data_IF_704655452109
#
_entry.id   IF_704655452109
#
_cell.length_a   1.000
_cell.length_b   1.000
_cell.length_c   1.000
_cell.angle_alpha   90.00
_cell.angle_beta   90.00
_cell.angle_gamma   90.00
#
_symmetry.space_group_name_H-M   'P 1'
#
loop_
_entity.id
_entity.type
_entity.pdbx_description
1 polymer ?
#
# COMPACT_ATOMS: atom_id res chain seq x y z
N UNK A 1 12.56 7.82 -6.60
CA UNK A 1 13.09 6.20 -6.35
C UNK A 1 12.53 5.92 -5.15
N UNK A 2 12.93 6.49 -3.76
CA UNK A 2 12.01 6.04 -3.11
C UNK A 2 10.63 6.40 -2.81
N UNK A 3 10.19 7.49 -2.92
CA UNK A 3 9.35 8.68 -2.51
C UNK A 3 8.05 7.52 -3.05
N UNK A 4 8.41 7.10 -4.61
CA UNK A 4 6.92 5.95 -5.13
C UNK A 4 6.87 4.92 -4.21
N UNK A 5 7.71 4.50 -3.86
CA UNK A 5 7.66 3.47 -3.19
C UNK A 5 7.20 3.26 -1.50
N UNK A 6 7.39 4.75 -1.08
CA UNK A 6 6.66 5.02 -0.36
C UNK A 6 5.04 5.39 -0.15
N UNK A 7 4.46 5.55 -0.76
CA UNK A 7 3.36 6.15 -1.57
C UNK A 7 2.60 5.28 -1.33
N UNK A 8 2.73 3.98 -1.77
CA UNK A 8 2.06 2.72 -2.10
C UNK A 8 0.96 2.74 -0.93
N UNK A 9 -0.48 2.62 -1.81
CA UNK A 9 -1.41 2.17 -0.61
C UNK A 9 -1.62 3.68 -0.50
N UNK A 10 -1.46 5.19 -0.89
CA UNK A 10 -2.29 6.46 -0.32
C UNK A 10 -3.49 6.16 -1.81
N UNK A 11 -4.77 6.99 -0.59
CA UNK A 11 -5.72 7.51 -1.77
C UNK A 11 -5.70 8.69 -2.14
N UNK A 12 -6.20 8.91 -3.35
CA UNK A 12 -5.97 10.28 -3.68
C UNK A 12 -6.12 11.83 -3.08
N UNK A 13 -6.91 11.36 -2.00
CA UNK A 13 -6.61 12.53 -1.16
C UNK A 13 -5.77 12.51 0.12
N UNK A 14 -4.74 11.21 0.04
CA UNK A 14 -3.78 11.50 1.47
C UNK A 14 -2.51 12.16 0.18
N UNK A 15 -2.84 11.99 -0.71
CA UNK A 15 -1.55 12.40 -1.64
C UNK A 15 -1.80 14.01 -2.45
N UNK A 16 -2.76 14.25 -1.62
CA UNK A 16 -3.33 15.71 -2.17
C UNK A 16 -2.77 16.26 -0.59
N UNK A 17 -3.38 15.84 0.33
CA UNK A 17 -2.60 16.13 1.58
C UNK A 17 -1.20 16.04 1.70
N UNK A 18 -0.58 15.24 1.23
CA UNK A 18 0.86 15.15 0.96
C UNK A 18 1.58 16.25 0.30
N UNK A 19 1.04 16.52 -0.80
CA UNK A 19 1.79 17.39 -1.43
C UNK A 19 1.33 18.84 -1.15
N UNK A 20 -0.01 18.89 -0.37
CA UNK A 20 -0.24 19.97 0.45
C UNK A 20 0.75 20.87 1.63
N UNK A 21 0.89 19.57 2.86
CA UNK A 21 1.99 19.72 3.39
C UNK A 21 3.44 20.03 3.08
N UNK A 22 4.33 19.61 2.38
CA UNK A 22 5.02 19.94 1.17
C UNK A 22 5.59 21.16 1.10
N UNK A 23 4.66 21.59 0.55
CA UNK A 23 4.23 22.81 -0.18
C UNK A 23 4.18 24.11 0.91
N UNK A 24 3.45 23.69 2.41
CA UNK A 24 3.87 24.38 3.46
C UNK A 24 4.85 24.54 4.09
N UNK A 25 5.76 22.98 3.70
CA UNK A 25 6.96 23.44 4.66
C UNK A 25 8.54 23.88 3.64
N UNK A 26 8.21 23.47 2.66
CA UNK A 26 8.91 24.75 2.07
C UNK A 26 9.02 26.01 1.64
N UNK A 27 7.43 26.56 2.11
CA UNK A 27 7.15 28.02 2.02
C UNK A 27 7.59 28.24 3.23
N UNK A 28 7.39 27.47 4.34
CA UNK A 28 8.34 27.96 5.87
C UNK A 28 9.49 28.39 5.72
N UNK A 29 10.35 27.16 5.32
CA UNK A 29 11.13 27.48 5.07
C UNK A 29 11.92 28.00 4.26
N UNK A 30 11.63 28.48 3.41
CA UNK A 30 11.72 29.85 2.63
C UNK A 30 11.52 31.00 2.98
N UNK A 31 10.19 31.42 3.42
CA UNK A 31 9.87 32.69 4.13
C UNK A 31 9.46 32.80 5.32
N UNK A 32 10.37 32.18 6.69
CA UNK A 32 9.87 32.46 8.14
C UNK A 32 9.48 33.48 8.61
N UNK A 33 10.08 34.97 7.80
CA UNK A 33 9.09 36.21 8.11
C UNK A 33 7.68 35.92 8.03
N UNK A 34 6.85 35.36 7.47
CA UNK A 34 5.95 35.71 6.61
C UNK A 34 4.90 34.93 8.58
N UNK A 35 5.71 34.35 9.04
CA UNK A 35 4.81 33.83 10.55
C UNK A 35 5.59 34.42 11.52
N UNK A 36 6.63 35.44 11.75
CA UNK A 36 7.05 36.44 12.95
C UNK A 36 6.53 37.75 12.86
N UNK A 37 6.41 38.48 11.80
CA UNK A 37 5.78 39.58 11.54
C UNK A 37 4.66 39.57 10.87
N UNK A 38 3.69 41.07 11.41
CA UNK A 38 2.51 41.30 10.63
C UNK A 38 2.80 41.95 9.49
N UNK A 39 4.15 42.29 8.96
CA UNK A 39 4.07 43.11 7.66
C UNK A 39 3.83 42.24 6.44
N UNK A 40 3.28 43.11 5.40
CA UNK A 40 3.41 42.90 4.60
C UNK A 40 4.59 42.28 3.81
N UNK A 41 4.41 41.15 3.11
CA UNK A 41 6.26 40.89 2.27
C UNK A 41 5.49 40.35 0.51
N UNK A 42 6.56 40.98 -0.59
CA UNK A 42 6.41 40.12 -1.74
C UNK A 42 6.73 39.27 -2.24
N UNK A 43 6.31 37.78 -2.27
CA UNK A 43 6.54 36.60 -2.33
C UNK A 43 6.94 36.06 -3.60
N UNK A 44 8.00 36.03 -4.32
CA UNK A 44 8.53 35.36 -5.31
C UNK A 44 8.42 33.88 -5.33
N UNK A 45 7.42 33.08 -6.28
CA UNK A 45 7.29 31.96 -6.02
C UNK A 45 8.36 31.08 -6.79
N UNK A 46 8.60 31.63 -7.92
CA UNK A 46 9.60 30.73 -9.06
C UNK A 46 11.49 30.61 -7.88
N UNK A 47 10.86 31.54 -6.71
CA UNK A 47 12.48 30.91 -5.75
C UNK A 47 11.96 29.72 -4.94
N UNK A 48 10.81 29.69 -4.64
CA UNK A 48 10.38 28.13 -4.10
C UNK A 48 11.27 26.94 -4.82
N UNK A 49 11.91 26.19 -3.88
CA UNK A 49 11.84 24.67 -4.73
C UNK A 49 11.30 24.11 -3.40
N UNK A 50 11.03 22.41 -3.60
CA UNK A 50 10.59 21.54 -3.20
C UNK A 50 11.86 20.68 -2.95
N UNK A 51 12.51 20.35 -1.67
CA UNK A 51 13.54 19.54 -1.49
C UNK A 51 13.30 18.02 -1.24
N UNK A 52 14.38 16.96 -0.94
CA UNK A 52 13.13 15.60 -0.68
C UNK A 52 12.97 15.75 0.91
N UNK A 53 13.93 16.58 2.01
CA UNK A 53 13.38 16.61 3.14
C UNK A 53 11.87 16.86 3.59
N UNK A 54 11.83 17.83 2.80
CA UNK A 54 10.04 18.37 3.07
C UNK A 54 9.00 17.07 2.51
N UNK A 55 9.22 16.41 1.89
CA UNK A 55 8.20 14.96 1.84
C UNK A 55 9.02 14.04 2.49
N UNK A 56 9.81 14.07 2.75
CA UNK A 56 10.32 12.73 4.61
C UNK A 56 9.51 13.43 5.77
N UNK A 57 9.68 14.73 6.20
CA UNK A 57 8.88 15.20 7.11
C UNK A 57 7.20 15.50 6.70
N UNK A 58 6.43 15.81 5.87
CA UNK A 58 5.71 15.68 5.29
C UNK A 58 4.47 14.14 5.70
N UNK A 59 5.50 13.41 5.34
CA UNK A 59 5.28 11.77 5.69
C UNK A 59 5.09 10.94 6.98
N UNK A 60 5.91 11.84 7.81
CA UNK A 60 5.79 12.05 8.85
C UNK A 60 4.64 12.57 9.48
N UNK A 61 4.55 13.46 9.06
CA UNK A 61 2.87 14.38 9.89
C UNK A 61 1.94 13.56 9.68
N UNK A 62 2.04 12.98 8.21
CA UNK A 62 0.26 12.99 7.82
C UNK A 62 -0.29 11.19 8.09
N UNK A 63 -1.30 11.57 8.22
CA UNK A 63 -2.56 10.06 8.87
C UNK A 63 -3.06 9.73 7.59
N UNK A 64 -2.65 8.71 7.11
CA UNK A 64 -3.38 8.24 5.96
C UNK A 64 -4.60 7.70 5.85
N UNK A 65 -5.98 7.70 5.36
CA UNK A 65 -6.73 7.38 5.12
C UNK A 65 -7.31 6.31 6.08
N UNK A 66 -6.69 5.16 5.17
CA UNK A 66 -6.36 3.64 5.17
C UNK A 66 -6.13 3.55 6.48
N UNK A 67 -5.30 4.29 7.34
CA UNK A 67 -4.89 3.88 8.62
C UNK A 67 -6.17 5.08 9.60
N UNK A 68 -6.95 5.99 9.65
CA UNK A 68 -7.95 6.32 10.42
C UNK A 68 -8.99 6.04 11.23
N UNK A 69 -9.37 4.85 11.06
CA UNK A 69 -10.33 3.76 11.25
C UNK A 69 -9.75 2.57 11.59
N UNK A 70 -8.83 1.66 11.31
CA UNK A 70 -8.49 0.49 11.74
C UNK A 70 -6.97 0.40 12.17
N UNK A 71 -6.66 -0.44 12.73
CA UNK A 71 -5.17 -0.95 13.60
C UNK A 71 -4.63 -1.60 12.20
N UNK A 72 -3.83 -0.98 11.11
CA UNK A 72 -3.24 -1.89 10.30
C UNK A 72 -2.30 -3.20 10.90
N UNK A 73 -2.67 -4.09 10.60
CA UNK A 73 -1.84 -5.50 11.31
C UNK A 73 -0.87 -6.26 10.14
N UNK A 74 -0.50 -5.44 8.94
CA UNK A 74 0.09 -5.53 7.43
C UNK A 74 1.68 -4.86 8.47
N UNK A 75 2.42 -5.63 7.93
CA UNK A 75 4.16 -5.01 8.46
C UNK A 75 5.01 -5.75 7.26
N UNK A 76 5.74 -5.41 6.63
CA UNK A 76 7.03 -5.91 6.01
C UNK A 76 7.74 -6.44 6.69
N UNK A 77 8.39 -7.74 6.50
CA UNK A 77 9.64 -8.79 7.34
C UNK A 77 10.71 -7.82 7.38
N UNK A 78 11.09 -7.50 8.45
CA UNK A 78 12.47 -6.41 8.69
C UNK A 78 13.55 -7.29 8.78
N UNK A 79 14.37 -6.48 7.83
CA UNK A 79 15.47 -6.73 6.98
C UNK A 79 16.77 -7.65 7.78
N UNK A 80 16.82 -7.87 9.31
CA UNK A 80 17.50 -8.67 10.07
C UNK A 80 16.49 -10.11 10.20
N UNK A 81 15.47 -10.38 10.13
CA UNK A 81 14.76 -11.73 10.18
C UNK A 81 14.22 -11.95 8.59
N UNK A 82 14.50 -11.54 7.74
CA UNK A 82 13.85 -11.59 6.46
C UNK A 82 14.43 -12.53 5.95
N UNK A 83 15.82 -13.05 5.97
CA UNK A 83 16.29 -14.05 5.66
C UNK A 83 16.00 -16.01 5.54
N UNK A 84 15.84 -15.65 7.58
CA UNK A 84 14.93 -17.09 8.14
C UNK A 84 13.58 -17.23 7.66
N UNK A 85 12.72 -16.37 7.22
CA UNK A 85 11.48 -16.24 7.37
C UNK A 85 11.05 -16.14 5.68
N UNK A 86 11.87 -16.06 5.10
CA UNK A 86 11.14 -15.51 3.40
C UNK A 86 10.94 -16.88 2.34
N UNK A 87 12.00 -17.81 2.87
CA UNK A 87 11.28 -19.12 2.64
C UNK A 87 10.45 -19.66 2.86
N UNK A 88 9.48 -19.75 4.10
CA UNK A 88 8.64 -19.92 4.45
C UNK A 88 7.36 -19.30 4.33
N UNK A 89 7.32 -17.79 3.72
CA UNK A 89 6.61 -16.92 3.47
C UNK A 89 6.22 -17.23 1.62
N UNK A 90 7.37 -17.76 1.01
CA UNK A 90 7.02 -18.20 -0.40
C UNK A 90 6.19 -19.55 -0.35
N UNK A 91 6.66 -20.21 0.49
CA UNK A 91 5.89 -21.57 0.09
C UNK A 91 4.43 -21.07 0.78
N UNK A 92 3.92 -20.31 1.71
CA UNK A 92 2.94 -19.98 1.91
C UNK A 92 2.11 -19.38 1.09
N UNK A 93 2.48 -18.24 0.35
CA UNK A 93 2.31 -17.94 -0.78
C UNK A 93 2.11 -18.22 -1.73
N UNK A 94 2.66 -20.20 -2.26
CA UNK A 94 2.25 -20.71 -3.16
C UNK A 94 1.23 -21.13 -2.51
N UNK A 95 1.36 -21.45 -1.45
CA UNK A 95 0.00 -22.56 -1.23
C UNK A 95 -1.64 -21.24 -1.00
N UNK A 96 -1.29 -20.04 -0.94
CA UNK A 96 -2.31 -19.32 -1.04
C UNK A 96 -2.76 -19.61 -2.52
N UNK A 97 -1.96 -18.85 -3.59
CA UNK A 97 -2.66 -18.91 -4.89
C UNK A 97 -2.66 -19.81 -5.33
N UNK A 98 -2.62 -21.18 -4.43
CA UNK A 98 -3.54 -22.52 -5.19
C UNK A 98 -4.71 -22.41 -4.16
N UNK A 99 -4.79 -21.94 -3.04
CA UNK A 99 -6.50 -22.30 -2.12
C UNK A 99 -7.24 -20.96 -2.61
N UNK A 100 -6.53 -19.89 -2.81
CA UNK A 100 -7.69 -18.62 -2.82
C UNK A 100 -7.25 -18.19 -4.96
N UNK A 101 -7.42 -19.53 -5.39
CA UNK A 101 -6.65 -18.81 -6.60
C UNK A 101 -7.81 -17.63 -7.42
N UNK A 102 -7.38 -16.35 -7.18
CA UNK A 102 -7.90 -15.25 -7.76
C UNK A 102 -7.73 -15.24 -9.59
N UNK A 103 -8.46 -15.37 -9.73
CA UNK A 103 -7.96 -15.14 -11.62
C UNK A 103 -8.14 -13.46 -11.37
N UNK A 104 -6.79 -13.24 -11.32
CA UNK A 104 -6.22 -11.88 -11.60
C UNK A 104 -6.88 -11.42 -12.98
N UNK A 105 -7.73 -10.17 -13.18
CA UNK A 105 -8.24 -9.57 -14.21
C UNK A 105 -7.03 -9.33 -15.37
N UNK A 106 -6.59 -9.99 -15.96
CA UNK A 106 -6.15 -9.67 -17.29
C UNK A 106 -5.94 -8.39 -17.93
N UNK A 107 -5.37 -7.39 -17.70
CA UNK A 107 -5.25 -6.09 -18.66
C UNK A 107 -4.22 -6.50 -20.24
N UNK A 108 -4.69 -8.01 -20.61
CA UNK A 108 -4.53 -8.31 -21.80
C UNK A 108 -5.87 -8.44 -22.84
N UNK A 109 -5.24 -7.72 -23.69
CA UNK A 109 -5.96 -8.06 -24.86
C UNK A 109 -5.58 -9.66 -25.84
N UNK A 110 -5.63 -10.27 -25.17
CA UNK A 110 -5.29 -11.22 -25.64
C UNK A 110 -6.28 -12.40 -25.72
N UNK A 111 -6.47 -12.87 -26.81
CA UNK A 111 -7.49 -13.84 -27.58
C UNK A 111 -8.03 -15.37 -27.34
N UNK A 112 -7.91 -15.60 -25.79
CA UNK A 112 -8.01 -16.45 -24.89
C UNK A 112 -8.21 -16.37 -23.83
N UNK A 113 -10.03 -16.24 -23.97
CA UNK A 113 -10.81 -17.10 -22.53
C UNK A 113 -12.27 -16.20 -22.62
N UNK A 114 -12.37 -16.75 -23.98
CA UNK A 114 -14.29 -16.24 -23.81
C UNK A 114 -15.12 -17.37 -22.96
N UNK A 115 -14.35 -18.47 -22.63
CA UNK A 115 -14.86 -19.63 -21.39
C UNK A 115 -15.20 -18.94 -20.19
N UNK A 116 -14.52 -17.95 -19.49
CA UNK A 116 -13.91 -17.76 -18.33
C UNK A 116 -15.10 -16.49 -18.03
N UNK A 117 -15.46 -15.45 -18.65
CA UNK A 117 -16.16 -13.95 -18.96
C UNK A 117 -17.40 -14.82 -18.95
N UNK A 118 -18.14 -16.23 -19.63
CA UNK A 118 -19.18 -16.41 -20.04
C UNK A 118 -19.64 -16.97 -18.45
N UNK A 119 -18.39 -18.16 -17.94
CA UNK A 119 -18.46 -18.24 -16.66
C UNK A 119 -19.34 -17.55 -15.30
N UNK A 120 -18.40 -16.22 -15.36
CA UNK A 120 -18.69 -14.79 -14.31
C UNK A 120 -20.20 -14.69 -14.50
N UNK A 121 -20.63 -14.49 -16.04
CA UNK A 121 -22.20 -13.52 -16.33
C UNK A 121 -22.70 -14.75 -15.88
N UNK A 122 -23.00 -16.41 -16.36
CA UNK A 122 -23.58 -17.09 -15.93
C UNK A 122 -24.06 -17.37 -13.95
N UNK A 123 -22.90 -17.03 -13.60
CA UNK A 123 -22.98 -17.17 -11.67
C UNK A 123 -22.91 -15.47 -11.26
N UNK A 124 -23.69 -14.73 -12.46
CA UNK A 124 -24.30 -13.58 -11.68
C UNK A 124 -23.69 -12.15 -10.74
N UNK A 125 -22.19 -12.39 -11.17
CA UNK A 125 -21.44 -11.35 -10.33
C UNK A 125 -21.21 -10.12 -11.36
N UNK A 126 -21.89 -9.13 -10.87
CA UNK A 126 -22.05 -8.22 -11.70
C UNK A 126 -20.54 -7.06 -11.65
N UNK A 127 -19.76 -7.14 -12.38
CA UNK A 127 -18.64 -6.61 -12.29
C UNK A 127 -17.56 -6.46 -11.64
N UNK A 128 -16.34 -6.92 -12.15
CA UNK A 128 -15.09 -7.41 -11.78
C UNK A 128 -14.66 -8.15 -10.81
N UNK A 129 -15.44 -9.14 -10.11
CA UNK A 129 -14.42 -9.43 -9.37
C UNK A 129 -14.59 -10.78 -9.75
N UNK A 130 -13.13 -11.66 -9.35
CA UNK A 130 -12.42 -12.56 -9.42
C UNK A 130 -13.29 -13.78 -9.11
N UNK A 131 -13.63 -15.05 -9.71
CA UNK A 131 -14.48 -16.34 -9.37
C UNK A 131 -13.55 -16.84 -8.62
N UNK A 132 -14.02 -17.19 -7.25
CA UNK A 132 -13.59 -18.19 -6.14
C UNK A 132 -14.14 -19.77 -6.71
N UNK A 133 -12.70 -20.02 -6.81
CA UNK A 133 -13.02 -21.81 -7.55
C UNK A 133 -12.55 -22.18 -6.46
N UNK A 134 -12.80 -22.04 -5.43
CA UNK A 134 -13.21 -22.81 -3.66
C UNK A 134 -14.20 -22.72 -3.18
N UNK A 135 -15.10 -23.00 -2.26
CA UNK A 135 -16.11 -22.89 -1.46
C UNK A 135 -15.26 -22.73 0.05
N UNK A 136 -15.41 -21.58 0.53
CA UNK A 136 -15.07 -20.93 1.78
C UNK A 136 -13.38 -21.70 2.14
N UNK A 137 -12.47 -21.31 1.61
CA UNK A 137 -11.25 -21.25 1.75
C UNK A 137 -10.59 -20.83 3.17
N UNK A 138 -10.25 -21.84 3.42
CA UNK A 138 -9.38 -21.52 5.54
C UNK A 138 -8.14 -22.13 4.98
N UNK A 139 -6.98 -21.14 5.78
CA UNK A 139 -5.73 -21.43 6.13
C UNK A 139 -5.74 -20.97 7.49
N UNK A 140 -4.93 -22.33 8.23
CA UNK A 140 -4.50 -21.84 9.83
C UNK A 140 -2.88 -22.53 9.58
N UNK A 141 -1.95 -21.51 9.94
CA UNK A 141 -0.80 -20.82 10.77
C UNK A 141 -0.87 -21.70 11.79
N UNK A 142 -0.13 -23.11 11.78
CA UNK A 142 0.68 -23.24 13.60
C UNK A 142 2.07 -23.84 13.24
N UNK A 143 2.49 -22.79 14.93
CA UNK A 143 3.72 -23.06 15.23
C UNK A 143 4.08 -23.02 16.84
N UNK A 144 5.36 -23.30 16.77
CA UNK A 144 5.80 -23.24 18.23
C UNK A 144 5.34 -21.90 18.94
N UNK A 145 5.42 -22.08 20.53
CA UNK A 145 5.77 -20.86 20.89
C UNK A 145 7.01 -20.08 20.85
N UNK A 146 6.95 -19.12 20.19
CA UNK A 146 8.37 -18.05 20.06
C UNK A 146 9.19 -18.08 18.49
N UNK A 147 8.22 -19.48 17.69
CA UNK A 147 8.10 -19.26 16.59
C UNK A 147 7.96 -17.91 15.62
N UNK A 148 7.48 -16.69 15.91
CA UNK A 148 7.73 -15.58 15.85
C UNK A 148 6.46 -15.41 14.70
N UNK A 149 5.86 -16.09 14.94
CA UNK A 149 4.48 -16.27 13.96
C UNK A 149 3.92 -15.12 13.34
N UNK A 150 3.39 -14.33 14.60
CA UNK A 150 2.53 -12.70 14.37
C UNK A 150 3.65 -11.99 13.18
N UNK A 151 4.93 -12.12 13.44
CA UNK A 151 5.78 -11.56 12.35
C UNK A 151 5.48 -11.70 10.92
N UNK A 152 5.05 -13.41 10.84
CA UNK A 152 4.85 -13.91 9.73
C UNK A 152 3.63 -13.71 8.54
N UNK A 153 2.71 -13.29 10.10
CA UNK A 153 1.12 -13.02 9.60
C UNK A 153 1.08 -11.82 8.94
N UNK A 154 1.87 -10.48 10.11
CA UNK A 154 1.83 -9.34 9.46
C UNK A 154 2.35 -9.16 8.26
N UNK A 155 3.97 -9.95 8.02
CA UNK A 155 4.34 -10.03 6.58
C UNK A 155 3.59 -10.47 5.40
N UNK A 156 2.46 -11.07 5.90
CA UNK A 156 1.47 -12.55 4.75
C UNK A 156 0.38 -11.31 4.57
N UNK A 157 -0.44 -10.33 5.23
CA UNK A 157 -1.69 -9.94 4.94
C UNK A 157 -0.87 -8.71 3.85
N UNK A 158 0.62 -8.24 4.18
CA UNK A 158 1.03 -7.37 3.65
C UNK A 158 1.39 -7.53 1.97
N UNK A 159 1.67 -9.09 1.67
CA UNK A 159 1.85 -9.35 0.47
C UNK A 159 0.66 -9.92 -0.02
N UNK A 160 -0.22 -10.19 0.26
CA UNK A 160 -1.84 -10.55 0.07
C UNK A 160 -2.36 -9.17 -0.68
N UNK A 161 -2.32 -8.41 0.72
CA UNK A 161 -3.44 -7.22 0.02
C UNK A 161 -2.18 -6.35 -1.34
N UNK A 162 -1.50 -6.51 -1.34
CA UNK A 162 -0.36 -6.30 -2.87
C UNK A 162 -0.53 -6.74 -3.70
N UNK A 163 -0.78 -8.09 -3.93
CA UNK A 163 -0.95 -9.18 -4.92
C UNK A 163 -2.56 -8.78 -5.51
N UNK A 164 -3.40 -8.37 -4.66
CA UNK A 164 -5.18 -8.13 -5.17
C UNK A 164 -5.11 -6.91 -5.30
#
# INVERSE_FOLDING_TARGET
MELEASCVGYCGTDLKSLLTEVAINAFREKYPQVYTSDDTFVIDFDSMKVEKHDFLEAISTITLAAHRGTIVHSRLLSLVIAPCLQRHLKIISDYMSKIFYVVAKGDKKDLLNDSSRNLAKLLGFPYGSSIPVVYRPRLLLCGMEGARLVRLENAFIDVYISIT
#
